data_IF_049201133449
#
_entry.id   IF_049201133449
#
_cell.length_a   1.000
_cell.length_b   1.000
_cell.length_c   1.000
_cell.angle_alpha   90.00
_cell.angle_beta   90.00
_cell.angle_gamma   90.00
#
_symmetry.space_group_name_H-M   'P 1'
#
loop_
_entity.id
_entity.type
_entity.pdbx_description
1 polymer ?
#
# COMPACT_ATOMS: atom_id res chain seq x y z
N UNK A 1 -47.63 -5.08 17.91
CA UNK A 1 -46.23 -4.91 17.26
C UNK A 1 -45.39 -6.49 16.95
N UNK A 2 -45.27 -7.13 16.08
CA UNK A 2 -44.33 -8.13 16.06
C UNK A 2 -43.20 -7.79 15.46
N UNK A 3 -42.03 -8.21 16.32
CA UNK A 3 -41.07 -8.42 15.42
C UNK A 3 -40.45 -9.70 14.86
N UNK A 4 -40.22 -9.96 14.04
CA UNK A 4 -39.75 -10.97 12.92
C UNK A 4 -37.72 -11.06 13.44
N UNK A 5 -37.29 -11.85 14.47
CA UNK A 5 -35.85 -11.99 14.56
C UNK A 5 -35.54 -13.15 13.77
N UNK A 6 -35.30 -12.94 12.16
CA UNK A 6 -34.19 -14.06 11.69
C UNK A 6 -33.28 -14.28 12.13
N UNK A 7 -33.26 -14.73 12.80
CA UNK A 7 -31.37 -15.66 12.84
C UNK A 7 -31.04 -16.35 11.76
N UNK A 8 -30.18 -15.32 10.78
CA UNK A 8 -29.64 -15.68 9.40
C UNK A 8 -27.94 -17.13 10.20
N UNK A 9 -28.73 -18.01 10.08
CA UNK A 9 -27.47 -19.26 10.09
C UNK A 9 -26.38 -18.79 9.42
N UNK A 10 -25.69 -17.42 9.19
CA UNK A 10 -25.46 -16.99 7.95
C UNK A 10 -23.48 -17.60 7.84
N UNK A 11 -23.28 -18.69 7.69
CA UNK A 11 -22.17 -19.21 7.55
C UNK A 11 -21.95 -18.81 5.86
N UNK A 12 -20.69 -18.54 4.91
CA UNK A 12 -20.41 -19.19 3.95
C UNK A 12 -20.98 -20.37 3.61
N UNK A 13 -21.56 -20.98 2.64
CA UNK A 13 -21.55 -22.05 2.03
C UNK A 13 -20.21 -22.42 1.35
N UNK A 14 -19.56 -21.37 0.46
CA UNK A 14 -18.35 -21.93 -0.28
C UNK A 14 -17.76 -20.62 -0.49
N UNK A 15 -16.53 -20.84 0.39
CA UNK A 15 -15.89 -19.35 0.62
C UNK A 15 -14.66 -19.27 -1.07
N UNK A 16 -14.71 -19.74 -1.95
CA UNK A 16 -14.25 -19.80 -2.87
C UNK A 16 -14.89 -19.30 -3.61
N UNK A 17 -16.18 -19.53 -4.23
CA UNK A 17 -17.50 -19.21 -5.40
C UNK A 17 -17.65 -17.54 -4.48
N UNK A 18 -17.75 -17.25 -3.44
CA UNK A 18 -17.59 -16.37 -2.65
C UNK A 18 -16.68 -15.47 -3.08
N UNK A 19 -15.46 -15.64 -3.14
CA UNK A 19 -13.81 -15.12 -3.64
C UNK A 19 -14.42 -14.72 -4.99
N UNK A 20 -14.55 -15.19 -6.07
CA UNK A 20 -14.76 -15.34 -7.62
C UNK A 20 -15.86 -14.44 -8.24
N UNK A 21 -16.98 -14.30 -6.92
CA UNK A 21 -18.31 -13.33 -6.79
C UNK A 21 -18.45 -11.58 -6.78
N UNK A 22 -17.23 -12.01 -5.75
CA UNK A 22 -16.55 -10.73 -4.89
C UNK A 22 -16.02 -9.55 -5.77
N UNK A 23 -17.08 -8.48 -6.15
CA UNK A 23 -16.07 -7.59 -7.16
C UNK A 23 -16.66 -6.26 -5.85
N UNK A 24 -15.41 -5.55 -6.03
CA UNK A 24 -15.09 -4.42 -5.70
C UNK A 24 -16.37 -3.52 -5.83
N UNK A 25 -17.00 -2.78 -3.95
CA UNK A 25 -17.85 -2.04 -4.92
C UNK A 25 -17.44 -0.41 -5.49
N UNK A 26 -18.16 0.43 -6.86
CA UNK A 26 -17.38 1.46 -7.29
C UNK A 26 -17.26 2.75 -6.76
N UNK A 27 -16.27 3.65 -6.50
CA UNK A 27 -16.69 4.97 -5.98
C UNK A 27 -17.76 5.59 -6.74
N UNK A 28 -18.41 6.69 -6.31
CA UNK A 28 -19.39 7.31 -7.28
C UNK A 28 -18.90 8.84 -7.67
N UNK A 29 -18.13 9.01 -8.18
CA UNK A 29 -17.59 10.28 -8.85
C UNK A 29 -18.78 10.41 -10.25
N UNK A 30 -18.86 11.55 -10.06
CA UNK A 30 -19.65 12.16 -11.75
C UNK A 30 -19.07 12.22 -12.82
N UNK A 31 -19.77 12.52 -13.96
CA UNK A 31 -18.80 12.47 -15.03
C UNK A 31 -17.86 13.95 -15.11
N UNK A 32 -18.53 14.72 -14.47
CA UNK A 32 -18.21 16.25 -14.91
C UNK A 32 -17.49 16.82 -12.85
N UNK A 33 -17.04 15.70 -12.64
CA UNK A 33 -15.74 15.91 -10.90
C UNK A 33 -14.84 16.25 -11.42
N UNK A 34 -14.53 17.44 -11.33
CA UNK A 34 -13.35 18.82 -11.29
C UNK A 34 -12.20 17.88 -10.68
N UNK A 35 -12.61 16.93 -9.72
CA UNK A 35 -11.01 16.12 -9.00
C UNK A 35 -10.72 15.05 -9.90
N UNK A 36 -11.32 14.57 -11.05
CA UNK A 36 -10.45 13.64 -11.94
C UNK A 36 -10.25 13.91 -13.11
N UNK A 37 -9.24 14.05 -13.20
CA UNK A 37 -8.83 14.38 -14.76
C UNK A 37 -9.62 13.86 -15.67
N UNK A 38 -9.47 13.93 -16.78
CA UNK A 38 -10.44 13.55 -17.64
C UNK A 38 -10.26 11.78 -18.53
N UNK A 39 -10.96 10.85 -18.70
CA UNK A 39 -10.48 9.86 -18.86
C UNK A 39 -9.45 9.64 -20.20
N UNK A 40 -8.88 8.45 -19.39
CA UNK A 40 -7.28 8.20 -20.38
C UNK A 40 -6.24 9.37 -20.26
N UNK A 41 -6.22 10.17 -19.28
CA UNK A 41 -5.52 11.01 -19.22
C UNK A 41 -4.38 11.02 -17.53
N UNK A 42 -3.24 11.25 -17.79
CA UNK A 42 -2.42 10.85 -16.70
C UNK A 42 -2.74 12.59 -15.76
N UNK A 43 -2.78 12.18 -14.46
CA UNK A 43 -2.98 13.19 -13.22
C UNK A 43 -1.11 14.00 -13.03
N UNK A 44 -1.12 15.03 -13.41
CA UNK A 44 -0.33 16.03 -13.20
C UNK A 44 -0.22 16.63 -11.53
N UNK A 45 -1.42 15.99 -10.54
CA UNK A 45 -1.11 15.74 -9.50
C UNK A 45 -0.19 14.98 -8.22
N UNK A 46 0.57 14.03 -9.21
CA UNK A 46 1.41 13.22 -8.68
C UNK A 46 2.43 14.17 -8.43
N UNK A 47 2.39 15.03 -7.20
CA UNK A 47 3.98 15.56 -6.83
C UNK A 47 4.45 14.94 -5.71
N UNK A 48 4.96 13.47 -5.39
CA UNK A 48 5.60 12.54 -5.02
C UNK A 48 6.37 13.16 -4.52
N UNK A 49 7.09 13.20 -3.55
CA UNK A 49 8.23 14.19 -2.84
C UNK A 49 9.46 13.14 -2.65
N UNK A 50 9.67 12.62 -3.61
CA UNK A 50 11.02 11.82 -4.09
C UNK A 50 12.43 12.43 -4.64
N UNK A 51 13.46 11.72 -4.42
CA UNK A 51 14.81 12.52 -4.28
C UNK A 51 15.57 11.15 -5.11
N UNK A 52 16.79 11.26 -6.12
CA UNK A 52 17.89 10.27 -6.64
C UNK A 52 17.98 10.08 -5.30
N UNK A 53 18.62 8.70 -5.18
CA UNK A 53 19.29 8.06 -3.95
C UNK A 53 20.27 7.08 -4.72
N UNK A 54 21.74 7.35 -4.24
CA UNK A 54 22.91 6.36 -4.70
C UNK A 54 22.62 5.16 -3.92
N UNK A 55 21.79 4.84 -3.12
CA UNK A 55 21.62 3.19 -2.57
C UNK A 55 20.39 2.64 -3.09
N UNK A 56 19.57 3.34 -3.98
CA UNK A 56 18.39 3.09 -5.08
C UNK A 56 19.53 1.55 -5.84
N UNK A 57 18.99 0.69 -5.71
CA UNK A 57 19.98 -0.34 -6.91
C UNK A 57 18.97 -0.96 -7.75
N UNK A 58 17.96 0.16 -8.10
CA UNK A 58 16.94 -0.81 -8.57
C UNK A 58 17.31 -0.08 -10.47
N UNK A 59 17.24 -1.32 -11.10
CA UNK A 59 17.00 -0.80 -12.95
C UNK A 59 16.07 -1.70 -13.53
N UNK A 60 15.83 -2.31 -13.15
CA UNK A 60 14.79 -3.49 -14.30
C UNK A 60 13.30 -3.64 -13.81
N UNK A 61 12.33 -3.09 -14.40
CA UNK A 61 11.27 -3.68 -14.57
C UNK A 61 10.59 -4.89 -15.44
N UNK A 62 10.41 -6.33 -14.82
CA UNK A 62 9.81 -6.80 -15.69
C UNK A 62 7.77 -7.19 -15.71
N UNK A 63 7.67 -7.49 -16.73
CA UNK A 63 5.84 -8.22 -16.62
C UNK A 63 5.80 -9.61 -16.20
N UNK A 64 4.91 -9.35 -14.84
CA UNK A 64 4.53 -10.95 -14.64
C UNK A 64 3.74 -12.09 -16.09
N UNK A 65 4.68 -12.95 -15.84
CA UNK A 65 4.27 -14.07 -17.15
C UNK A 65 2.45 -14.55 -16.87
N UNK A 66 2.09 -15.01 -18.16
CA UNK A 66 0.72 -15.64 -17.89
C UNK A 66 0.76 -16.85 -17.04
N UNK A 67 1.51 -17.29 -16.58
CA UNK A 67 1.34 -18.71 -15.54
C UNK A 67 0.78 -17.97 -14.65
N UNK A 68 0.97 -17.24 -14.13
CA UNK A 68 0.76 -16.52 -12.77
C UNK A 68 -0.56 -16.74 -12.44
N UNK A 69 -1.68 -16.02 -13.30
CA UNK A 69 -3.06 -16.35 -13.48
C UNK A 69 -3.47 -17.78 -13.65
N UNK A 70 -2.36 -18.66 -14.17
CA UNK A 70 -3.32 -20.25 -13.85
C UNK A 70 -2.83 -20.71 -12.44
N UNK A 71 -1.63 -20.11 -11.81
CA UNK A 71 -1.25 -20.42 -10.64
C UNK A 71 -2.14 -19.83 -9.62
N UNK A 72 -2.61 -18.56 -9.47
CA UNK A 72 -3.58 -18.13 -8.74
C UNK A 72 -4.50 -19.08 -8.71
N UNK A 73 -5.10 -19.79 -9.30
CA UNK A 73 -6.41 -20.40 -9.55
C UNK A 73 -6.11 -21.24 -8.87
N UNK A 74 -5.41 -22.43 -9.02
CA UNK A 74 -4.49 -23.67 -8.98
C UNK A 74 -4.59 -23.43 -7.16
N UNK A 75 -3.50 -22.17 -6.48
CA UNK A 75 -3.04 -22.09 -5.27
C UNK A 75 -4.44 -21.90 -4.28
N UNK A 76 -5.44 -21.16 -4.62
CA UNK A 76 -6.86 -20.89 -4.09
C UNK A 76 -7.69 -21.60 -4.35
N UNK A 77 -7.50 -22.88 -5.32
CA UNK A 77 -8.39 -24.42 -5.08
C UNK A 77 -7.56 -24.87 -4.13
N UNK A 78 -6.89 -25.20 -3.95
CA UNK A 78 -5.95 -26.05 -3.23
C UNK A 78 -6.06 -25.70 -1.49
N UNK A 79 -6.04 -24.02 -1.53
CA UNK A 79 -5.71 -23.31 0.08
C UNK A 79 -7.03 -22.93 0.55
N UNK A 80 -7.90 -22.21 0.07
CA UNK A 80 -9.19 -21.86 -0.01
C UNK A 80 -10.92 -22.87 -0.07
N UNK A 81 -11.58 -23.55 1.36
CA UNK A 81 -12.42 -23.97 1.26
C UNK A 81 -13.53 -23.86 0.26
N UNK A 82 -13.72 -25.12 -0.37
CA UNK A 82 -14.78 -24.86 -1.20
C UNK A 82 -16.06 -24.97 -0.07
N UNK A 83 -16.09 -25.70 0.50
CA UNK A 83 -17.03 -26.31 1.58
C UNK A 83 -17.96 -25.20 2.45
N UNK A 84 -18.54 -25.41 3.25
CA UNK A 84 -19.17 -24.21 4.01
C UNK A 84 -18.14 -23.82 5.48
N UNK A 85 -17.91 -22.97 5.24
CA UNK A 85 -16.86 -22.37 6.94
C UNK A 85 -18.08 -21.89 8.17
N UNK A 86 -17.75 -22.63 9.15
CA UNK A 86 -18.59 -21.99 10.72
C UNK A 86 -18.65 -20.60 10.20
N UNK A 87 -19.88 -20.13 11.06
CA UNK A 87 -20.65 -19.09 11.49
C UNK A 87 -19.25 -17.97 11.63
N UNK A 88 -18.91 -17.31 10.77
CA UNK A 88 -17.83 -15.98 11.19
C UNK A 88 -18.46 -15.59 12.28
N UNK A 89 -17.98 -14.78 13.12
CA UNK A 89 -18.34 -13.88 14.27
C UNK A 89 -18.28 -12.67 13.30
N UNK A 90 -17.97 -12.52 12.27
CA UNK A 90 -17.65 -10.90 11.77
C UNK A 90 -18.64 -11.46 10.29
N UNK A 91 -19.61 -10.47 9.80
CA UNK A 91 -19.74 -10.58 8.63
C UNK A 91 -18.75 -9.80 7.17
N UNK A 92 -19.16 -10.56 6.27
CA UNK A 92 -17.77 -10.70 5.00
C UNK A 92 -18.44 -8.91 4.52
N UNK A 93 -17.34 -8.79 4.28
CA UNK A 93 -18.01 -6.79 3.75
C UNK A 93 -18.21 -6.34 2.87
N UNK A 94 -17.47 -7.54 1.71
CA UNK A 94 -18.04 -7.16 0.18
C UNK A 94 -19.36 -8.27 -0.08
N UNK A 95 -20.49 -7.27 -0.92
CA UNK A 95 -21.70 -8.15 -1.05
C UNK A 95 -21.09 -8.98 -2.23
N UNK A 96 -21.49 -10.34 -2.14
CA UNK A 96 -21.23 -11.26 -3.43
C UNK A 96 -22.51 -10.84 -4.30
N UNK A 97 -22.70 -11.03 -5.49
CA UNK A 97 -23.74 -10.48 -6.03
C UNK A 97 -25.27 -11.11 -6.16
N UNK A 98 -24.86 -12.29 -5.41
CA UNK A 98 -26.43 -12.20 -5.05
C UNK A 98 -26.96 -11.73 -3.53
N UNK A 99 -26.94 -10.86 -2.95
CA UNK A 99 -27.15 -10.09 -1.96
C UNK A 99 -27.50 -9.10 -1.86
N UNK A 100 -28.67 -8.82 -2.57
CA UNK A 100 -29.77 -7.74 -2.74
C UNK A 100 -29.12 -6.41 -2.72
N UNK A 101 -29.84 -5.27 -2.46
CA UNK A 101 -29.14 -3.90 -2.20
C UNK A 101 -27.84 -3.71 -1.13
N UNK A 102 -27.14 -3.83 -1.03
CA UNK A 102 -25.95 -3.23 -0.37
C UNK A 102 -25.56 -2.60 -0.35
N UNK A 103 -25.82 -1.25 1.35
CA UNK A 103 -25.99 -0.67 1.61
C UNK A 103 -24.67 0.09 2.82
N UNK A 104 -23.64 0.91 1.67
CA UNK A 104 -22.45 1.01 2.22
C UNK A 104 -22.46 2.26 2.58
N UNK A 105 -22.30 2.32 4.32
CA UNK A 105 -22.30 3.41 5.01
C UNK A 105 -21.20 4.97 4.73
N UNK A 106 -20.34 4.58 3.45
CA UNK A 106 -18.80 5.20 3.40
C UNK A 106 -19.48 6.22 2.75
N UNK A 107 -18.90 7.05 2.36
CA UNK A 107 -18.97 8.16 1.27
C UNK A 107 -18.28 7.63 -0.01
N UNK A 108 -19.39 7.76 -0.65
CA UNK A 108 -18.95 7.12 -2.48
C UNK A 108 -18.31 7.99 -3.56
N UNK A 109 -17.76 9.16 -2.94
CA UNK A 109 -17.54 10.07 -3.53
C UNK A 109 -16.13 10.63 -2.28
N UNK A 110 -15.23 10.28 -2.17
CA UNK A 110 -14.11 10.32 -1.61
C UNK A 110 -12.95 11.71 -2.21
N UNK A 111 -12.72 12.67 -1.24
CA UNK A 111 -12.51 14.10 -2.08
C UNK A 111 -10.76 13.92 -1.40
N UNK A 112 -10.23 12.97 -0.48
CA UNK A 112 -9.44 13.28 0.16
C UNK A 112 -8.68 11.59 0.86
N UNK A 113 -7.36 11.25 0.58
CA UNK A 113 -6.76 10.18 1.09
C UNK A 113 -7.56 9.38 2.22
N UNK A 114 -7.32 10.42 3.34
CA UNK A 114 -8.32 9.54 4.70
C UNK A 114 -9.39 9.30 4.08
N UNK A 115 -10.76 9.91 3.22
CA UNK A 115 -11.84 9.37 3.19
C UNK A 115 -12.07 8.33 2.44
N UNK A 116 -10.93 7.61 1.21
CA UNK A 116 -10.73 6.82 0.51
C UNK A 116 -10.10 5.58 1.77
N UNK A 117 -9.42 5.85 2.65
CA UNK A 117 -8.56 4.67 3.66
C UNK A 117 -9.91 3.85 4.12
N UNK A 118 -11.15 4.07 4.38
CA UNK A 118 -11.45 3.16 4.43
C UNK A 118 -12.21 2.37 4.22
N UNK A 119 -12.49 3.11 2.58
CA UNK A 119 -12.77 1.74 1.50
C UNK A 119 -12.02 0.84 1.35
N UNK A 120 -10.72 0.83 1.29
CA UNK A 120 -9.74 0.14 1.19
C UNK A 120 -9.73 -1.21 2.51
N UNK A 121 -9.58 -0.48 3.70
CA UNK A 121 -9.50 -1.29 4.99
C UNK A 121 -10.87 -2.14 5.09
N UNK A 122 -12.27 -1.39 5.17
CA UNK A 122 -13.26 -2.43 5.04
C UNK A 122 -13.56 -2.86 3.90
N UNK A 123 -13.28 -2.63 2.98
CA UNK A 123 -13.78 -3.59 1.79
C UNK A 123 -12.37 -5.19 1.61
N UNK A 124 -11.17 -4.40 0.42
CA UNK A 124 -10.64 -5.76 0.63
C UNK A 124 -10.34 -6.15 1.50
N UNK A 125 -9.41 -5.55 2.25
CA UNK A 125 -8.44 -5.73 3.55
C UNK A 125 -9.07 -6.64 4.64
N UNK A 126 -10.15 -6.00 4.94
CA UNK A 126 -11.40 -6.51 5.72
C UNK A 126 -11.44 -8.04 5.40
N UNK A 127 -12.09 -8.07 3.95
CA UNK A 127 -12.93 -9.50 3.20
C UNK A 127 -11.61 -10.22 3.07
N UNK A 128 -10.39 -10.16 2.90
CA UNK A 128 -8.84 -10.59 2.41
C UNK A 128 -8.52 -11.34 3.83
N UNK A 129 -8.75 -10.26 4.87
CA UNK A 129 -7.73 -10.86 6.20
C UNK A 129 -8.98 -12.09 6.79
N UNK A 130 -10.22 -11.88 6.56
CA UNK A 130 -11.36 -12.65 6.74
C UNK A 130 -11.14 -14.38 5.85
N UNK A 131 -11.16 -13.94 4.65
CA UNK A 131 -10.98 -15.20 3.90
C UNK A 131 -9.54 -15.85 4.69
N UNK A 132 -8.43 -15.42 5.10
CA UNK A 132 -7.26 -15.85 5.41
C UNK A 132 -6.78 -16.37 6.79
N UNK A 133 -7.72 -15.94 7.23
CA UNK A 133 -8.26 -16.31 8.87
C UNK A 133 -8.96 -17.48 8.99
N UNK A 134 -9.72 -17.20 7.73
CA UNK A 134 -10.68 -19.07 7.96
C UNK A 134 -10.09 -20.00 7.05
N UNK A 135 -9.13 -19.77 6.57
CA UNK A 135 -8.62 -20.88 5.65
C UNK A 135 -7.57 -21.35 5.81
N UNK A 136 -6.75 -20.50 6.80
CA UNK A 136 -4.86 -20.61 6.88
C UNK A 136 -4.89 -20.22 8.48
N UNK A 137 -5.24 -21.05 9.08
CA UNK A 137 -5.22 -20.42 11.00
C UNK A 137 -4.12 -19.79 11.12
N UNK A 138 -2.75 -20.17 11.08
CA UNK A 138 -1.93 -19.53 10.84
C UNK A 138 -1.95 -18.09 10.96
N UNK A 139 -2.46 -17.30 10.21
CA UNK A 139 -2.88 -16.34 9.88
C UNK A 139 -3.14 -15.25 10.62
N UNK A 140 -3.92 -16.04 11.81
CA UNK A 140 -4.53 -15.57 12.87
C UNK A 140 -4.34 -13.51 13.61
N UNK A 141 -3.08 -14.41 13.45
CA UNK A 141 -2.50 -13.09 14.30
C UNK A 141 -1.86 -12.01 13.37
N UNK A 142 -2.29 -12.07 11.94
CA UNK A 142 -1.86 -11.19 10.97
C UNK A 142 -3.26 -10.37 10.84
N UNK A 143 -2.67 -9.30 10.36
CA UNK A 143 -3.18 -7.82 9.82
C UNK A 143 -2.95 -6.94 8.74
N UNK A 144 -3.84 -6.15 8.44
CA UNK A 144 -3.61 -5.24 7.71
C UNK A 144 -3.18 -4.06 8.67
N UNK A 145 -2.19 -3.47 8.34
CA UNK A 145 -1.65 -2.38 9.54
C UNK A 145 -1.43 -0.66 8.41
N UNK A 146 -1.33 -0.26 9.04
CA UNK A 146 -1.14 1.10 8.77
C UNK A 146 0.23 1.23 8.99
N UNK A 147 1.10 1.80 7.40
CA UNK A 147 2.15 2.06 7.75
C UNK A 147 2.75 2.98 8.88
N UNK A 148 4.10 3.11 9.99
CA UNK A 148 3.97 4.12 10.43
C UNK A 148 4.32 5.50 9.93
N UNK A 149 4.27 6.29 9.55
CA UNK A 149 4.67 7.17 8.79
C UNK A 149 5.38 8.08 9.93
N UNK A 150 6.65 8.25 9.53
CA UNK A 150 7.68 9.49 9.99
C UNK A 150 6.80 10.49 10.33
N UNK A 151 6.68 11.48 11.17
CA UNK A 151 6.15 12.40 12.06
C UNK A 151 6.33 13.58 10.70
N UNK A 152 6.88 13.44 9.75
CA UNK A 152 7.95 14.23 8.88
C UNK A 152 7.71 13.48 7.22
N UNK A 153 6.48 12.34 7.09
CA UNK A 153 6.53 12.47 5.75
C UNK A 153 5.80 13.53 4.97
N UNK A 154 6.21 14.02 3.93
CA UNK A 154 5.38 15.24 3.32
C UNK A 154 4.28 14.63 2.70
N UNK A 155 4.64 13.48 2.02
CA UNK A 155 3.45 13.22 0.97
C UNK A 155 1.85 12.38 1.58
N UNK A 156 2.03 12.60 2.98
CA UNK A 156 0.80 11.69 3.83
C UNK A 156 -0.48 11.74 3.06
N UNK A 157 -0.91 13.14 2.07
CA UNK A 157 -2.02 13.51 1.61
C UNK A 157 -1.90 12.99 0.73
N UNK A 158 -1.28 12.65 -0.22
CA UNK A 158 -1.12 11.85 -1.33
C UNK A 158 -0.95 10.02 -1.41
N UNK A 159 0.31 10.07 -0.87
CA UNK A 159 0.44 8.58 -0.26
C UNK A 159 0.17 8.00 0.69
N UNK A 160 -0.09 7.14 1.33
CA UNK A 160 0.07 6.26 2.15
C UNK A 160 0.13 4.50 2.22
N UNK A 161 0.80 4.16 3.17
CA UNK A 161 1.13 2.29 2.69
C UNK A 161 0.55 1.86 3.61
N UNK A 162 -0.16 0.38 3.67
CA UNK A 162 -0.41 -0.70 4.73
C UNK A 162 0.86 -1.81 4.60
N UNK A 163 0.72 -2.51 5.86
CA UNK A 163 1.22 -3.48 5.89
C UNK A 163 0.76 -5.00 6.11
N UNK A 164 1.01 -6.05 5.81
CA UNK A 164 0.67 -6.84 6.04
C UNK A 164 1.53 -7.83 6.94
N UNK A 165 0.85 -7.73 8.59
CA UNK A 165 1.85 -7.81 9.45
C UNK A 165 1.46 -8.53 10.90
N UNK A 166 2.27 -9.20 11.75
CA UNK A 166 1.81 -9.15 12.89
C UNK A 166 0.89 -8.50 13.80
N UNK A 167 0.02 -8.72 14.26
CA UNK A 167 -1.11 -7.81 14.68
C UNK A 167 -0.19 -7.56 16.94
N UNK A 168 0.62 -6.61 16.88
CA UNK A 168 0.27 -6.14 18.23
C UNK A 168 -0.28 -5.99 19.43
N UNK A 169 -0.24 -6.39 19.96
CA UNK A 169 -1.47 -6.61 21.09
C UNK A 169 -1.29 -5.54 21.54
N UNK A 170 -1.73 -4.15 21.41
CA UNK A 170 -1.35 -3.03 21.86
C UNK A 170 -0.99 -2.35 23.68
N UNK A 171 -1.80 -3.82 24.38
CA UNK A 171 -2.05 -3.77 26.03
C UNK A 171 -1.19 -4.23 26.68
N UNK A 172 0.25 -4.99 26.16
CA UNK A 172 1.56 -5.56 26.13
C UNK A 172 2.16 -4.50 26.72
N UNK A 173 3.37 -4.22 27.36
CA UNK A 173 4.38 -3.59 27.12
C UNK A 173 5.43 -4.31 26.07
N UNK A 174 6.00 -3.61 25.23
CA UNK A 174 6.76 -3.95 23.66
C UNK A 174 7.81 -4.99 24.69
N UNK A 175 7.37 -6.41 24.53
CA UNK A 175 8.82 -7.65 24.94
C UNK A 175 9.98 -7.19 24.02
N UNK A 176 11.11 -8.17 24.14
CA UNK A 176 12.35 -8.12 22.99
C UNK A 176 11.58 -8.84 21.73
N UNK A 177 10.51 -9.39 22.30
CA UNK A 177 9.59 -10.38 21.04
C UNK A 177 8.80 -9.78 19.95
N UNK A 178 8.38 -8.16 20.37
CA UNK A 178 7.11 -7.41 20.22
C UNK A 178 8.36 -6.78 19.41
N UNK A 179 9.87 -6.09 19.84
CA UNK A 179 10.42 -5.88 18.57
C UNK A 179 10.81 -6.15 17.34
N UNK A 180 10.56 -7.73 17.81
CA UNK A 180 11.14 -8.30 16.25
C UNK A 180 9.87 -8.91 15.37
N UNK A 181 8.52 -9.26 16.33
CA UNK A 181 7.27 -9.09 15.70
C UNK A 181 7.07 -7.74 14.76
N UNK A 182 7.29 -6.32 14.88
CA UNK A 182 7.16 -5.65 14.66
C UNK A 182 8.32 -5.16 13.24
N UNK A 183 9.42 -6.50 13.20
CA UNK A 183 10.03 -6.52 11.52
C UNK A 183 9.48 -8.21 10.80
N UNK A 184 8.52 -8.52 11.55
CA UNK A 184 7.57 -10.19 10.54
C UNK A 184 6.76 -8.57 9.70
N UNK A 185 6.93 -8.25 8.31
CA UNK A 185 6.52 -7.51 7.83
C UNK A 185 6.26 -8.95 6.38
N UNK A 186 5.14 -9.00 5.50
CA UNK A 186 5.29 -9.83 4.73
C UNK A 186 5.16 -9.02 3.18
N UNK A 187 3.72 -7.87 3.78
CA UNK A 187 3.58 -7.56 2.19
C UNK A 187 3.12 -5.92 2.56
N UNK A 188 3.40 -5.06 1.02
CA UNK A 188 3.05 -3.65 1.82
C UNK A 188 1.91 -3.57 0.62
N UNK A 189 0.70 -2.63 0.38
CA UNK A 189 0.19 -2.16 -0.16
C UNK A 189 0.15 -0.52 0.00
N UNK A 190 0.66 0.23 -0.99
CA UNK A 190 0.65 1.80 -1.35
C UNK A 190 -0.66 2.22 -2.15
N UNK A 191 -1.06 3.13 -1.50
CA UNK A 191 -2.83 3.17 -2.05
C UNK A 191 -2.16 5.01 -2.25
N UNK A 192 -2.37 5.49 -3.36
CA UNK A 192 -2.49 6.85 -3.86
C UNK A 192 -3.75 6.96 -4.65
N UNK A 193 -4.99 8.24 -4.35
CA UNK A 193 -6.06 8.23 -4.80
C UNK A 193 -5.92 8.48 -6.37
N UNK A 194 -7.34 7.79 -6.81
CA UNK A 194 -7.51 7.79 -8.37
C UNK A 194 -7.19 9.86 -8.84
N UNK A 195 -7.32 10.25 -8.15
CA UNK A 195 -6.73 11.50 -8.86
C UNK A 195 -5.57 11.93 -8.78
N UNK A 196 -4.82 11.25 -8.30
CA UNK A 196 -3.44 10.96 -7.80
C UNK A 196 -2.92 10.62 -8.65
N UNK A 197 -3.45 8.88 -8.65
CA UNK A 197 -2.70 8.06 -9.44
C UNK A 197 -4.11 7.53 -10.31
N UNK A 198 -4.46 7.88 -11.95
CA UNK A 198 -5.11 7.41 -12.59
C UNK A 198 -4.71 6.02 -13.43
N UNK A 199 -5.75 5.48 -14.06
CA UNK A 199 -5.23 4.08 -14.80
C UNK A 199 -4.47 4.61 -15.56
N UNK A 200 -4.53 5.50 -16.07
CA UNK A 200 -2.79 5.53 -17.30
C UNK A 200 -1.86 5.84 -16.48
N UNK A 201 -1.78 6.19 -15.14
CA UNK A 201 -0.59 6.87 -14.77
C UNK A 201 -0.29 5.09 -14.25
N UNK A 202 -1.39 4.47 -13.54
CA UNK A 202 -1.32 3.37 -13.10
C UNK A 202 -0.59 1.74 -14.32
N UNK A 203 -0.81 2.59 -16.00
CA UNK A 203 -0.67 1.42 -16.68
C UNK A 203 1.26 2.02 -16.82
N UNK A 204 1.32 3.21 -17.00
CA UNK A 204 2.97 3.32 -17.23
C UNK A 204 3.50 3.26 -16.28
N UNK A 205 3.12 3.21 -14.60
CA UNK A 205 3.56 2.02 -13.88
C UNK A 205 4.14 1.51 -14.17
N UNK A 206 3.06 0.32 -14.14
CA UNK A 206 2.92 -1.36 -14.66
C UNK A 206 4.09 -1.40 -15.84
N UNK A 207 4.04 -0.62 -17.18
CA UNK A 207 4.50 -1.09 -18.73
C UNK A 207 5.83 -0.23 -18.39
N UNK A 208 6.32 0.36 -17.15
CA UNK A 208 7.61 0.65 -17.02
C UNK A 208 8.66 -0.44 -16.99
N UNK A 209 9.79 0.00 -18.08
CA UNK A 209 11.02 -1.23 -18.17
C UNK A 209 12.50 -1.04 -17.31
N UNK A 210 12.64 0.11 -17.29
CA UNK A 210 14.28 0.92 -16.66
C UNK A 210 13.46 1.88 -15.73
N UNK A 211 14.12 1.79 -14.77
CA UNK A 211 14.07 3.05 -13.73
C UNK A 211 15.10 4.17 -14.17
N UNK A 212 15.38 5.13 -13.50
CA UNK A 212 15.77 6.59 -14.40
C UNK A 212 17.38 6.20 -13.38
N UNK A 213 18.45 5.99 -13.89
CA UNK A 213 19.72 6.30 -13.37
C UNK A 213 19.98 7.43 -12.51
N UNK A 214 20.68 6.58 -11.11
CA UNK A 214 21.24 7.91 -10.24
C UNK A 214 21.67 9.05 -10.98
N UNK A 215 22.61 9.00 -11.53
CA UNK A 215 23.53 9.65 -12.34
C UNK A 215 23.46 9.60 -13.80
N UNK A 216 23.41 10.74 -14.74
CA UNK A 216 23.42 10.29 -16.19
C UNK A 216 24.87 11.24 -16.26
N UNK A 217 25.71 10.41 -17.45
CA UNK A 217 26.96 10.95 -17.59
C UNK A 217 27.12 12.18 -18.08
N UNK A 218 27.61 12.98 -17.53
CA UNK A 218 27.53 14.68 -17.83
C UNK A 218 26.99 15.53 -17.02
N UNK A 219 26.00 15.03 -15.83
CA UNK A 219 25.78 16.19 -14.87
C UNK A 219 26.32 15.99 -13.91
N UNK A 220 26.81 17.25 -13.25
CA UNK A 220 27.11 17.56 -11.99
C UNK A 220 26.21 17.42 -10.83
N UNK A 221 24.85 16.98 -11.11
CA UNK A 221 24.11 16.44 -9.83
C UNK A 221 23.14 15.90 -10.20
N UNK A 222 22.40 14.27 -9.25
CA UNK A 222 21.14 13.99 -9.84
C UNK A 222 19.93 14.84 -10.46
N UNK A 223 19.47 15.00 -11.48
CA UNK A 223 18.66 15.63 -11.91
C UNK A 223 17.27 15.07 -10.70
N UNK A 224 15.97 15.90 -10.77
CA UNK A 224 14.87 15.32 -10.06
C UNK A 224 14.22 14.15 -10.82
N UNK A 225 13.36 13.28 -10.29
CA UNK A 225 12.88 12.69 -11.10
C UNK A 225 11.98 12.81 -11.96
N UNK A 226 11.86 12.78 -13.53
CA UNK A 226 10.92 13.82 -13.89
C UNK A 226 9.38 13.28 -14.48
N UNK A 227 9.16 11.96 -14.24
CA UNK A 227 7.81 11.40 -14.78
C UNK A 227 7.57 10.81 -13.86
N UNK A 228 5.74 11.10 -13.60
CA UNK A 228 5.31 10.29 -12.20
C UNK A 228 5.48 8.89 -11.87
N UNK A 229 5.20 8.16 -12.83
CA UNK A 229 5.59 6.62 -12.83
C UNK A 229 7.19 6.30 -11.94
N UNK A 230 8.55 7.51 -12.22
CA UNK A 230 9.43 7.09 -11.19
C UNK A 230 9.61 7.49 -9.97
N UNK A 231 8.71 8.83 -9.83
CA UNK A 231 8.59 9.61 -8.75
C UNK A 231 7.83 8.22 -7.66
N UNK A 232 6.61 7.22 -8.25
CA UNK A 232 5.73 6.06 -7.40
C UNK A 232 6.93 4.75 -7.75
N UNK A 233 7.63 4.60 -8.64
CA UNK A 233 8.37 3.57 -8.03
C UNK A 233 9.73 3.80 -7.41
N UNK A 234 10.40 4.74 -7.58
CA UNK A 234 10.91 5.36 -6.32
C UNK A 234 10.32 5.12 -4.68
N UNK A 235 9.63 5.81 -4.61
CA UNK A 235 8.68 5.98 -2.78
C UNK A 235 7.80 4.24 -2.50
N UNK A 236 7.91 3.87 -3.90
CA UNK A 236 7.31 2.73 -3.64
C UNK A 236 8.55 1.26 -3.07
N UNK A 237 9.40 1.62 -3.75
CA UNK A 237 11.24 1.25 -3.45
C UNK A 237 11.16 1.61 -2.20
N UNK A 238 11.77 2.78 -1.80
CA UNK A 238 12.01 3.22 -0.55
C UNK A 238 10.88 2.55 1.07
N UNK A 239 9.92 2.84 0.69
CA UNK A 239 8.89 1.92 1.34
C UNK A 239 9.36 0.27 1.66
N UNK A 240 9.02 -0.21 0.37
CA UNK A 240 9.17 -1.68 0.78
C UNK A 240 11.04 -2.08 1.38
N UNK A 241 12.14 -1.12 0.77
CA UNK A 241 13.27 -1.58 1.38
C UNK A 241 13.30 -1.21 2.69
N UNK A 242 12.96 -0.10 3.05
CA UNK A 242 12.59 0.35 4.88
C UNK A 242 12.44 -0.68 5.40
N UNK A 243 10.95 -1.07 5.16
CA UNK A 243 10.42 -2.29 5.85
C UNK A 243 10.54 -3.56 5.80
N UNK A 244 11.89 -3.80 4.73
CA UNK A 244 12.35 -5.46 4.17
C UNK A 244 11.17 -6.06 3.96
N UNK A 245 10.50 -5.24 2.85
CA UNK A 245 9.28 -6.01 2.02
C UNK A 245 9.47 -6.16 0.61
N UNK A 246 9.68 -7.19 0.49
CA UNK A 246 9.71 -7.79 -0.94
C UNK A 246 8.26 -7.69 -2.26
N UNK A 247 7.51 -7.88 -1.24
CA UNK A 247 5.74 -7.91 -1.96
C UNK A 247 5.17 -6.83 -1.95
N UNK A 248 4.54 -6.45 -2.87
CA UNK A 248 4.13 -4.93 -2.88
C UNK A 248 2.59 -5.28 -3.51
N UNK A 249 2.04 -4.17 -3.32
CA UNK A 249 0.26 -3.48 -4.36
C UNK A 249 0.68 -2.27 -3.97
N UNK A 250 -0.18 -1.94 -5.58
CA UNK A 250 -0.27 -0.60 -5.81
C UNK A 250 -1.90 -0.74 -6.21
N UNK A 251 -2.41 0.78 -5.47
CA UNK A 251 -3.62 1.27 -5.99
C UNK A 251 -4.20 2.22 -5.40
N UNK A 252 -4.88 2.23 -6.69
CA UNK A 252 -5.90 3.29 -6.16
C UNK A 252 -7.14 3.51 -6.43
N UNK A 253 -7.77 1.90 -5.59
CA UNK A 253 -8.93 1.67 -5.28
C UNK A 253 -9.50 1.30 -6.84
N UNK A 254 -9.38 2.20 -7.65
CA UNK A 254 -10.37 1.81 -8.78
C UNK A 254 -9.38 1.22 -10.02
N UNK A 255 -7.81 0.83 -9.83
CA UNK A 255 -7.22 0.04 -10.67
C UNK A 255 -6.08 -0.62 -9.36
N UNK A 256 -5.26 -2.33 -9.62
CA UNK A 256 -4.96 -2.43 -8.88
C UNK A 256 -3.33 -2.93 -9.54
N UNK A 257 -2.14 -2.74 -9.27
CA UNK A 257 -0.88 -3.47 -9.56
C UNK A 257 -0.33 -4.17 -8.47
N UNK A 258 -0.20 -5.61 -8.87
CA UNK A 258 0.56 -6.77 -8.14
C UNK A 258 1.76 -6.59 -8.34
N UNK A 259 2.95 -6.86 -7.42
CA UNK A 259 4.14 -7.05 -7.53
C UNK A 259 5.32 -7.51 -6.87
N UNK A 260 6.28 -8.07 -7.26
CA UNK A 260 7.22 -7.93 -6.12
C UNK A 260 8.61 -8.02 -6.69
N UNK A 261 9.69 -7.14 -5.37
CA UNK A 261 11.30 -6.96 -5.85
C UNK A 261 11.65 -8.29 -6.34
N UNK A 262 13.17 -8.47 -6.52
CA UNK A 262 14.16 -9.30 -6.37
C UNK A 262 14.50 -9.15 -4.81
N UNK A 263 15.07 -10.48 -4.30
CA UNK A 263 15.76 -10.24 -2.59
C UNK A 263 16.54 -9.18 -2.47
N UNK A 264 17.63 -8.89 -3.82
CA UNK A 264 18.47 -7.79 -3.94
C UNK A 264 18.10 -6.23 -3.78
N UNK A 265 16.35 -5.91 -4.08
CA UNK A 265 15.61 -5.16 -4.70
C UNK A 265 16.17 -4.61 -6.28
N UNK A 266 16.79 -5.29 -6.93
CA UNK A 266 17.25 -4.42 -7.85
C UNK A 266 16.60 -4.59 -9.27
N UNK A 267 15.45 -5.68 -9.26
CA UNK A 267 14.45 -5.43 -10.57
C UNK A 267 13.34 -5.55 -10.06
N UNK A 268 12.17 -5.56 -10.17
CA UNK A 268 10.79 -6.01 -10.18
C UNK A 268 9.89 -6.68 -10.79
N UNK A 269 9.17 -7.19 -10.36
CA UNK A 269 8.00 -7.95 -11.47
C UNK A 269 6.63 -7.17 -11.36
N UNK A 270 5.53 -6.99 -12.18
CA UNK A 270 4.86 -6.62 -12.09
C UNK A 270 3.41 -7.18 -12.94
N UNK A 271 2.31 -6.89 -12.00
CA UNK A 271 0.92 -7.40 -13.29
C UNK A 271 0.95 -5.83 -13.61
N UNK A 272 -0.12 -6.08 -14.90
CA UNK A 272 -0.64 -4.84 -16.06
C UNK A 272 -1.83 -4.38 -14.59
N UNK A 273 -1.90 -3.11 -14.74
CA UNK A 273 -2.93 -3.18 -14.05
C UNK A 273 -4.59 -3.19 -14.09
N UNK A 274 -5.00 -3.74 -13.36
CA UNK A 274 -6.65 -4.73 -13.35
C UNK A 274 -7.58 -3.60 -12.44
N UNK A 275 -9.08 -3.44 -12.88
CA UNK A 275 -9.37 -2.89 -12.67
C UNK A 275 -10.34 -3.46 -11.61
N UNK A 276 -10.47 -2.57 -10.57
CA UNK A 276 -11.56 -3.19 -9.58
C UNK A 276 -12.81 -3.93 -9.48
N UNK A 277 -13.12 -4.38 -10.55
CA UNK A 277 -14.62 -4.51 -11.14
C UNK A 277 -14.09 -5.68 -11.88
N UNK A 278 -12.94 -6.21 -12.25
CA UNK A 278 -12.18 -6.90 -13.08
C UNK A 278 -12.86 -9.09 -11.80
N UNK A 279 -13.20 -9.76 -13.25
CA UNK A 279 -13.72 -10.88 -12.41
C UNK A 279 -12.63 -12.35 -12.59
N UNK A 280 -12.26 -12.01 -12.99
CA UNK A 280 -11.50 -12.90 -13.83
C UNK A 280 -9.94 -12.91 -13.49
N UNK A 281 -9.28 -13.21 -12.37
CA UNK A 281 -9.16 -13.24 -11.20
C UNK A 281 -9.75 -12.04 -10.53
N UNK A 282 -10.70 -11.84 -9.54
CA UNK A 282 -11.00 -10.56 -9.03
C UNK A 282 -10.02 -10.24 -8.05
N UNK A 283 -10.45 -8.57 -7.68
CA UNK A 283 -8.75 -8.17 -7.16
C UNK A 283 -8.95 -8.81 -5.38
N UNK A 284 -10.27 -9.66 -4.89
CA UNK A 284 -9.89 -10.27 -3.66
C UNK A 284 -9.52 -11.40 -3.70
N UNK A 285 -9.68 -12.12 -4.86
CA UNK A 285 -8.29 -13.60 -5.35
C UNK A 285 -6.72 -12.95 -5.49
N UNK A 286 -6.67 -12.46 -6.03
CA UNK A 286 -5.79 -11.45 -6.48
C UNK A 286 -4.48 -11.13 -5.22
N UNK A 287 -5.73 -9.98 -3.88
CA UNK A 287 -5.06 -9.89 -2.72
C UNK A 287 -4.88 -11.00 -1.93
N UNK A 288 -5.74 -12.70 -1.93
CA UNK A 288 -5.52 -13.47 -0.89
C UNK A 288 -4.48 -13.84 -1.62
N UNK A 289 -4.04 -14.63 -2.83
CA UNK A 289 -2.92 -15.04 -3.41
C UNK A 289 -1.54 -14.21 -3.31
N UNK A 290 -1.50 -12.94 -3.54
CA UNK A 290 -0.24 -12.20 -3.59
C UNK A 290 0.26 -12.30 -1.53
N UNK A 291 -1.03 -12.32 -0.87
CA UNK A 291 -0.57 -12.25 0.71
C UNK A 291 -0.13 -13.61 1.11
N UNK A 292 -0.96 -14.69 0.52
CA UNK A 292 -0.35 -16.64 0.74
C UNK A 292 1.36 -16.05 0.55
N UNK A 293 1.76 -15.50 -0.83
CA UNK A 293 2.64 -15.66 -1.59
C UNK A 293 3.85 -14.88 -0.80
N UNK A 294 3.21 -13.93 -0.22
CA UNK A 294 4.43 -13.28 0.53
C UNK A 294 4.51 -14.00 1.50
N UNK A 295 3.70 -14.62 2.46
CA UNK A 295 3.85 -15.51 3.64
C UNK A 295 4.65 -16.66 3.39
N UNK A 296 5.19 -17.40 2.19
CA UNK A 296 6.44 -18.17 1.72
C UNK A 296 5.05 -19.70 2.06
N UNK A 297 3.88 -19.25 1.70
CA UNK A 297 2.66 -20.70 2.12
C UNK A 297 3.34 -21.29 0.49
N UNK A 298 3.17 -22.51 0.69
CA UNK A 298 3.21 -23.48 -0.52
C UNK A 298 1.87 -23.17 -1.52
N UNK A 299 2.31 -23.33 -3.10
CA UNK A 299 1.88 -22.68 -3.75
C UNK A 299 1.29 -21.64 -4.62
N UNK A 300 1.87 -20.64 -3.83
CA UNK A 300 2.08 -19.09 -3.81
C UNK A 300 3.04 -18.50 -4.76
N UNK A 301 3.07 -17.50 -5.10
CA UNK A 301 4.35 -16.92 -6.40
C UNK A 301 6.03 -17.13 -5.88
N UNK A 302 6.62 -17.78 -6.50
CA UNK A 302 7.81 -17.29 -6.07
C UNK A 302 8.22 -16.47 -7.09
N UNK A 303 9.27 -15.44 -7.43
CA UNK A 303 9.80 -14.37 -7.78
C UNK A 303 11.10 -15.34 -8.52
N UNK A 304 11.45 -15.34 -10.25
CA UNK A 304 12.10 -15.86 -10.68
C UNK A 304 13.81 -15.50 -10.43
N UNK A 305 14.32 -16.32 -10.00
CA UNK A 305 16.38 -15.69 -9.57
C UNK A 305 16.59 -14.83 -10.79
N UNK A 306 16.65 -13.70 -10.84
CA UNK A 306 17.66 -12.48 -11.57
C UNK A 306 19.12 -12.36 -11.25
N UNK A 307 20.22 -12.82 -11.96
CA UNK A 307 21.15 -12.51 -11.58
C UNK A 307 21.47 -11.26 -10.83
N UNK A 308 21.80 -10.98 -9.59
CA UNK A 308 21.83 -9.62 -9.17
C UNK A 308 23.16 -8.72 -10.16
N UNK A 309 22.68 -7.27 -10.07
CA UNK A 309 24.18 -6.57 -11.14
C UNK A 309 25.15 -6.81 -9.72
N UNK A 310 26.52 -7.10 -10.39
CA UNK A 310 27.62 -7.10 -9.84
C UNK A 310 27.66 -5.81 -8.89
N UNK A 311 26.92 -5.62 -8.04
CA UNK A 311 27.91 -4.61 -7.16
C UNK A 311 28.17 -5.05 -5.70
N UNK A 312 29.89 -4.82 -6.19
CA UNK A 312 30.98 -5.05 -5.29
C UNK A 312 30.76 -4.91 -3.61
N UNK A 313 29.73 -4.43 -3.23
CA UNK A 313 29.28 -3.96 -1.76
C UNK A 313 27.91 -4.44 -1.47
N UNK A 314 27.81 -5.52 -0.72
CA UNK A 314 26.46 -5.57 0.58
C UNK A 314 27.00 -4.05 1.41
N UNK A 315 25.50 -3.28 0.87
CA UNK A 315 25.22 -2.15 1.67
C UNK A 315 24.41 -2.21 2.35
N UNK A 316 24.48 -2.55 3.45
CA UNK A 316 22.71 -2.27 4.74
C UNK A 316 22.31 -1.71 4.22
N UNK A 317 21.69 -1.13 2.75
CA UNK A 317 20.08 -0.17 2.82
C UNK A 317 19.05 -0.09 3.63
N UNK A 318 19.40 0.90 4.37
CA UNK A 318 18.55 1.63 4.96
C UNK A 318 18.05 2.92 4.64
N UNK A 319 16.93 3.33 3.93
CA UNK A 319 16.64 4.93 3.66
C UNK A 319 16.32 5.39 4.67
N UNK A 320 17.12 6.42 4.74
CA UNK A 320 16.80 7.55 5.72
C UNK A 320 15.03 7.82 5.65
N UNK A 321 15.01 8.17 7.21
CA UNK A 321 13.28 8.47 7.86
C UNK A 321 13.52 10.20 7.29
N UNK A 322 14.48 10.95 7.56
CA UNK A 322 14.36 12.36 8.16
C UNK A 322 13.97 13.06 6.02
N UNK A 323 13.28 13.67 6.80
CA UNK A 323 12.34 15.17 5.73
C UNK A 323 13.93 15.77 5.62
N UNK A 324 14.02 15.61 4.57
CA UNK A 324 15.06 16.98 3.99
C UNK A 324 14.32 17.46 2.65
N UNK A 325 14.43 18.94 2.93
CA UNK A 325 13.59 20.37 1.73
C UNK A 325 14.06 19.65 0.53
N UNK A 326 12.55 18.80 0.01
CA UNK A 326 12.52 18.19 -1.33
C UNK A 326 12.55 19.75 -2.38
N UNK A 327 12.88 20.12 -3.50
CA UNK A 327 12.49 20.80 -4.10
C UNK A 327 11.03 20.64 -4.38
N UNK A 328 10.13 21.73 -5.00
CA UNK A 328 8.35 21.26 -5.59
C UNK A 328 9.30 20.84 -6.87
N UNK A 329 8.65 19.39 -7.24
CA UNK A 329 9.38 19.17 -8.35
C UNK A 329 8.17 19.57 -9.63
N UNK A 330 9.20 20.14 -10.63
CA UNK A 330 8.61 20.90 -11.58
C UNK A 330 7.14 20.67 -12.50
N UNK A 331 6.71 21.08 -12.80
CA UNK A 331 5.42 20.61 -12.89
C UNK A 331 5.06 19.98 -14.15
N UNK A 332 5.47 19.06 -14.19
CA UNK A 332 5.28 18.06 -15.78
C UNK A 332 4.54 18.63 -16.78
N UNK A 333 5.38 18.77 -17.88
CA UNK A 333 4.63 19.33 -19.26
C UNK A 333 4.33 18.18 -20.03
N UNK A 334 3.43 17.67 -19.72
CA UNK A 334 2.28 17.34 -20.81
C UNK A 334 1.07 17.93 -21.71
N UNK A 335 1.73 17.62 -23.05
CA UNK A 335 0.88 18.36 -24.10
C UNK A 335 -0.90 17.95 -23.54
N UNK A 336 -1.35 19.10 -22.64
CA UNK A 336 -2.49 19.09 -23.03
C UNK A 336 -2.87 20.33 -24.01
N UNK A 337 -2.18 20.31 -25.35
CA UNK A 337 -2.06 21.02 -26.32
C UNK A 337 -3.35 20.17 -27.10
N UNK A 338 -4.37 21.03 -27.34
CA UNK A 338 -6.09 20.64 -27.64
C UNK A 338 -5.60 20.74 -29.46
N UNK A 339 -5.36 19.44 -30.06
CA UNK A 339 -5.08 18.89 -31.46
C UNK A 339 -6.85 18.79 -31.79
N UNK A 340 -7.64 19.84 -31.88
CA UNK A 340 -8.67 19.67 -32.54
C UNK A 340 -9.07 21.22 -33.67
N UNK A 341 -8.35 22.24 -34.08
CA UNK A 341 -9.00 23.14 -35.15
C UNK A 341 -7.89 22.88 -36.17
N UNK A 342 -8.18 22.26 -37.57
CA UNK A 342 -7.49 22.40 -38.69
C UNK A 342 -7.14 24.00 -38.68
N UNK A 343 -6.09 24.35 -39.09
CA UNK A 343 -6.01 25.72 -39.71
C UNK A 343 -3.91 25.53 -40.37
N UNK A 344 -4.57 25.08 -41.62
CA UNK A 344 -3.37 25.68 -42.55
C UNK A 344 -3.13 26.76 -42.63
N UNK A 345 -1.68 27.52 -42.41
CA UNK A 345 -1.16 27.96 -42.90
C UNK A 345 0.34 28.30 -42.41
N UNK A 346 1.40 28.54 -42.77
CA UNK A 346 2.62 29.26 -43.60
C UNK A 346 3.37 29.24 -42.52
N UNK A 347 4.64 28.39 -42.54
CA UNK A 347 5.96 29.17 -42.88
C UNK A 347 6.53 29.04 -41.98
N UNK A 348 8.37 29.31 -41.88
CA UNK A 348 9.81 29.20 -41.50
C UNK A 348 10.07 30.35 -40.82
N UNK A 349 10.37 30.22 -39.84
CA UNK A 349 11.51 30.96 -39.34
C UNK A 349 12.08 30.95 -37.70
N UNK A 350 13.17 30.39 -38.29
CA UNK A 350 14.60 29.78 -37.39
C UNK A 350 15.26 31.28 -36.83
N UNK A 351 15.23 31.12 -35.53
CA UNK A 351 16.37 32.06 -35.09
C UNK A 351 16.71 31.71 -34.04
N UNK A 352 18.48 31.65 -33.61
CA UNK A 352 18.91 31.11 -32.37
C UNK A 352 18.88 32.28 -31.68
N UNK A 353 18.51 32.43 -30.65
CA UNK A 353 19.02 33.61 -29.21
C UNK A 353 20.62 33.15 -29.06
N UNK A 354 21.23 33.97 -28.72
CA UNK A 354 22.48 33.92 -28.33
C UNK A 354 21.80 35.35 -26.95
N UNK A 355 22.24 34.30 -25.86
CA UNK A 355 22.45 35.47 -24.70
C UNK A 355 23.57 35.02 -24.31
N UNK A 356 24.71 36.27 -24.19
CA UNK A 356 25.87 36.67 -23.93
C UNK A 356 25.58 36.82 -22.28
N UNK A 357 26.42 36.10 -21.48
CA UNK A 357 25.85 36.52 -19.59
C UNK A 357 27.52 37.25 -19.66
N UNK A 358 27.68 38.92 -19.41
CA UNK A 358 28.86 39.89 -18.89
C UNK A 358 29.49 39.06 -17.53
N UNK A 359 30.79 38.85 -17.72
CA UNK A 359 31.47 38.75 -16.11
C UNK A 359 31.19 39.47 -15.29
N UNK A 360 30.63 39.10 -14.03
CA UNK A 360 30.52 39.62 -12.79
C UNK A 360 31.49 38.66 -11.82
N UNK A 361 32.77 39.59 -11.04
CA UNK A 361 33.71 38.70 -10.55
C UNK A 361 32.86 38.52 -9.52
N UNK A 362 33.07 37.19 -8.94
CA UNK A 362 32.92 36.53 -7.44
C UNK A 362 34.05 35.70 -7.26
N UNK A 363 34.71 36.71 -5.96
CA UNK A 363 35.81 36.29 -5.82
C UNK A 363 35.36 35.17 -4.47
N UNK A 364 35.36 33.82 -4.29
CA UNK A 364 35.66 32.97 -3.30
C UNK A 364 36.74 32.20 -2.96
N UNK A 365 37.40 32.66 -2.04
CA UNK A 365 38.76 32.09 -0.73
C UNK A 365 38.04 30.77 -0.80
N UNK A 366 38.94 29.90 -0.89
CA UNK A 366 39.39 28.07 -1.15
C UNK A 366 39.50 27.99 0.58
N UNK A 367 38.79 27.51 1.30
CA UNK A 367 38.95 27.05 2.59
C UNK A 367 39.26 25.89 2.81
N UNK A 368 41.17 25.37 2.25
CA UNK A 368 41.49 24.20 2.87
C UNK A 368 41.14 23.44 4.23
N UNK A 369 40.52 22.24 4.19
CA UNK A 369 40.12 21.76 5.22
C UNK A 369 41.30 20.53 5.39
N UNK A 370 42.69 20.78 6.00
CA UNK A 370 43.36 20.09 6.38
C UNK A 370 43.12 18.97 7.85
N UNK A 371 43.62 18.06 7.39
CA UNK A 371 43.33 16.80 8.69
C UNK A 371 44.63 17.00 9.75
N UNK A 372 43.75 16.90 11.10
CA UNK A 372 44.76 16.66 12.34
C UNK A 372 44.03 16.06 13.51
N UNK A 373 44.16 15.13 13.89
CA UNK A 373 44.15 14.58 15.71
C UNK A 373 43.23 14.63 16.53
N UNK A 374 42.66 13.32 17.01
CA UNK A 374 41.67 12.65 17.59
C UNK A 374 41.91 13.07 18.86
N UNK A 375 41.69 13.71 19.27
CA UNK A 375 40.88 13.80 20.59
C UNK A 375 40.26 12.38 21.35
N UNK A 376 40.77 12.01 22.65
CA UNK A 376 39.94 10.86 23.35
C UNK A 376 39.19 11.67 24.24
N UNK A 377 38.29 11.55 24.62
CA UNK A 377 37.46 12.61 25.60
C UNK A 377 37.08 11.29 26.93
N UNK A 378 37.55 11.47 28.13
CA UNK A 378 37.71 10.85 29.28
C UNK A 378 36.33 10.35 29.51
N UNK A 379 35.10 11.35 29.46
CA UNK A 379 34.09 11.36 30.19
C UNK A 379 32.87 10.42 29.35
N UNK A 380 33.43 10.28 28.55
CA UNK A 380 32.84 9.47 27.24
C UNK A 380 32.63 7.81 28.12
N UNK A 381 34.22 7.35 28.21
CA UNK A 381 34.55 6.03 28.60
C UNK A 381 34.23 6.02 30.16
N UNK A 382 33.89 7.09 30.59
CA UNK A 382 33.38 6.98 32.68
C UNK A 382 32.00 6.12 33.04
N UNK A 383 31.25 6.59 31.84
CA UNK A 383 29.65 6.47 31.84
C UNK A 383 29.50 5.64 31.33
N UNK A 384 30.30 5.10 30.43
CA UNK A 384 30.18 3.36 29.74
C UNK A 384 31.04 2.80 31.33
N UNK A 385 31.46 2.73 32.00
CA UNK A 385 31.54 2.41 32.75
C UNK A 385 30.57 1.63 34.13
N UNK A 386 30.53 3.25 34.30
CA UNK A 386 29.67 3.05 35.20
C UNK A 386 28.15 2.62 34.92
N UNK A 387 27.62 2.44 33.37
CA UNK A 387 26.43 1.71 33.22
C UNK A 387 26.66 -0.08 32.86
N UNK A 388 27.65 -0.37 32.88
CA UNK A 388 27.86 -1.75 33.10
C UNK A 388 28.37 -2.69 34.19
N UNK A 389 27.96 -1.65 35.40
CA UNK A 389 28.66 -2.58 36.99
C UNK A 389 26.70 -2.62 37.73
N UNK A 390 25.84 -1.59 36.99
CA UNK A 390 24.73 -1.60 38.01
C UNK A 390 23.44 -2.93 37.20
N UNK A 391 23.74 -3.74 36.13
CA UNK A 391 23.11 -4.59 35.59
C UNK A 391 22.92 -5.97 36.33
N UNK A 392 23.64 -5.63 37.24
CA UNK A 392 23.85 -7.14 38.35
C UNK A 392 22.82 -7.50 39.20
N UNK A 393 21.78 -6.89 39.10
CA UNK A 393 21.29 -7.65 40.92
C UNK A 393 19.55 -7.01 40.48
N UNK A 394 19.09 -8.42 40.22
CA UNK A 394 18.05 -9.06 41.05
C UNK A 394 16.86 -10.16 39.82
N UNK A 395 17.52 -11.36 40.14
CA UNK A 395 16.65 -12.62 39.97
C UNK A 395 16.01 -13.04 41.08
N UNK A 396 14.76 -12.98 41.23
CA UNK A 396 14.22 -14.07 42.42
C UNK A 396 12.59 -13.77 41.93
N UNK A 397 11.95 -15.16 42.24
CA UNK A 397 10.87 -16.08 42.01
C UNK A 397 9.80 -15.29 42.00
N UNK A 398 8.71 -15.62 41.20
CA UNK A 398 7.13 -16.10 41.68
C UNK A 398 6.54 -16.67 40.62
N UNK A 399 6.18 -17.52 40.78
CA UNK A 399 5.31 -18.23 40.71
C UNK A 399 3.52 -18.15 40.85
N UNK A 400 2.49 -19.06 40.21
CA UNK A 400 1.31 -18.93 39.93
C UNK A 400 0.30 -18.32 39.16
N UNK A 401 -0.80 -18.82 38.71
CA UNK A 401 -1.67 -20.39 37.95
C UNK A 401 -2.27 -19.92 37.29
N UNK A 402 -2.62 -21.39 36.88
CA UNK A 402 -3.82 -21.41 35.59
C UNK A 402 -4.90 -20.56 36.10
N UNK A 403 -5.58 -19.63 35.03
CA UNK A 403 -6.78 -19.45 35.09
C UNK A 403 -7.44 -19.92 33.77
N UNK A 404 -8.75 -20.35 33.88
CA UNK A 404 -9.60 -21.03 32.84
C UNK A 404 -10.53 -20.40 32.72
N UNK A 405 -11.09 -19.65 31.56
CA UNK A 405 -11.98 -19.36 30.87
C UNK A 405 -13.15 -19.88 31.18
N UNK A 406 -13.87 -19.44 31.72
CA UNK A 406 -15.82 -20.14 31.42
C UNK A 406 -16.54 -19.60 30.29
N UNK A 407 -16.98 -20.16 29.35
CA UNK A 407 -18.07 -20.84 28.71
C UNK A 407 -18.22 -20.24 27.12
N UNK A 408 -18.59 -20.13 26.18
CA UNK A 408 -18.62 -19.78 24.78
C UNK A 408 -20.44 -19.32 24.74
N UNK A 409 -19.95 -17.58 24.43
CA UNK A 409 -21.38 -16.64 24.26
C UNK A 409 -21.21 -16.60 22.71
N UNK A 410 -21.99 -17.63 22.21
CA UNK A 410 -21.87 -17.23 20.97
C UNK A 410 -22.49 -15.91 20.49
N UNK A 411 -22.14 -15.00 19.59
CA UNK A 411 -23.03 -13.84 18.64
C UNK A 411 -23.64 -13.75 17.91
N UNK A 412 -24.51 -13.46 17.94
CA UNK A 412 -25.44 -13.68 17.06
C UNK A 412 -25.49 -12.10 16.94
N UNK A 413 -26.01 -11.94 14.87
CA UNK A 413 -26.16 -10.89 14.62
C UNK A 413 -28.08 -10.65 14.59
N UNK A 414 -28.27 -9.81 15.00
CA UNK A 414 -29.95 -9.85 15.05
C UNK A 414 -30.38 -7.68 13.91
N UNK A 415 -30.43 -8.71 13.05
CA UNK A 415 -31.47 -7.76 11.89
C UNK A 415 -32.90 -7.50 11.83
N UNK A 416 -32.92 -6.30 12.68
CA UNK A 416 -34.32 -5.85 12.53
C UNK A 416 -35.22 -5.59 11.52
N UNK A 417 -36.19 -5.73 10.92
CA UNK A 417 -36.93 -5.55 10.12
C UNK A 417 -38.56 -5.25 10.28
N UNK A 418 -38.30 -4.09 10.44
CA UNK A 418 -39.55 -3.06 10.02
C UNK A 418 -40.88 -3.56 9.08
N UNK A 419 -41.85 -4.42 9.46
CA UNK A 419 -43.26 -4.58 8.65
C UNK A 419 -44.17 -3.60 8.80
N UNK A 420 -44.31 -2.33 8.31
CA UNK A 420 -45.09 -1.27 8.03
C UNK A 420 -46.76 -2.02 8.28
N UNK A 421 -47.85 -2.32 9.51
CA UNK A 421 -48.49 -3.03 9.56
C UNK A 421 -49.40 -2.17 8.38
N UNK A 422 -50.49 -3.04 7.35
CA UNK A 422 -51.20 -2.60 6.48
C UNK A 422 -52.55 -1.83 6.66
N UNK A 423 -52.42 -1.03 8.13
CA UNK A 423 -53.70 -0.38 8.27
C UNK A 423 -53.04 1.13 8.59
N UNK A 424 -53.58 2.16 7.55
CA UNK A 424 -53.35 3.41 7.43
C UNK A 424 -53.44 4.08 8.41
N UNK A 425 -53.06 5.38 8.50
CA UNK A 425 -52.51 6.72 9.51
C UNK A 425 -51.71 6.27 10.83
N UNK A 426 -50.50 6.32 10.10
CA UNK A 426 -49.71 7.48 11.65
C UNK A 426 -47.96 7.28 10.92
N UNK A 427 -47.78 7.57 9.93
CA UNK A 427 -46.13 7.95 9.54
C UNK A 427 -45.73 9.00 9.86
N UNK A 428 -45.49 9.60 10.98
CA UNK A 428 -44.40 10.49 10.91
C UNK A 428 -43.99 10.69 12.58
N UNK A 429 -42.92 10.80 12.83
CA UNK A 429 -42.03 10.71 13.80
C UNK A 429 -41.49 9.31 14.63
N UNK A 430 -40.53 8.60 14.20
CA UNK A 430 -39.45 8.20 15.30
C UNK A 430 -37.99 8.00 14.65
N UNK A 431 -37.24 9.51 14.68
CA UNK A 431 -36.11 9.60 14.59
C UNK A 431 -35.37 8.89 16.00
N UNK A 432 -34.16 8.74 15.80
CA UNK A 432 -32.89 8.09 16.47
C UNK A 432 -33.10 7.56 18.05
N UNK A 433 -32.73 6.39 18.26
CA UNK A 433 -32.39 5.22 19.54
C UNK A 433 -31.34 4.84 19.10
N UNK A 434 -30.25 4.41 19.18
CA UNK A 434 -29.72 3.64 19.61
C UNK A 434 -27.60 3.88 19.62
N UNK A 435 -27.58 4.79 20.68
CA UNK A 435 -25.82 4.81 20.85
C UNK A 435 -25.29 3.14 21.65
#
# INVERSE_FOLDING_TARGET
>A
MSFLFRIQASGIANLRQYMRDSVLPSLSYRENDTILPPEGHASHANRLSVRPETYRRFDHMYGLEDEVWSAVHSCLDSLVPATRVGAAKDAFSIPARLQGKFRCNLDARPDHLHRLIPWVDRFPFATVKRILHLSIPETQAWSFQAGRPSHSEPDHDIFTYYTWSLTQTLNARPTARDLRASEDRRMLVAIQPPWIATQRDLEEFANSREFPPFMVPGDTFPEALPESKDRLWAKLWDCCAREKIHYFVVTSYTHWVFGVFTPGYSAAFTSPAIPHNNTVPTIVEMLTFWTISAMGIEGGYKPRHVPAPFFKRNVNIHPPRLPHHVLDPEESVSDWGGSSIESSEESAGALPSVYSFTQGECVYEPNIYSPTKKGSYPTVMDWLRDTLTEGSRSQRELETPDYQDPLEVYPYVVQVFYEPGTHGEEAAMVGNWLT
#
